data_IF_948529259248
#
_entry.id   IF_948529259248
#
_cell.length_a   1.000
_cell.length_b   1.000
_cell.length_c   1.000
_cell.angle_alpha   90.00
_cell.angle_beta   90.00
_cell.angle_gamma   90.00
#
_symmetry.space_group_name_H-M   'P 1'
#
loop_
_entity.id
_entity.type
_entity.pdbx_description
1 polymer ?
#
# COMPACT_ATOMS: atom_id res chain seq x y z
N UNK A 1 2.15 0.56 -27.30
CA UNK A 1 3.33 0.04 -26.64
C UNK A 1 3.30 -0.57 -25.17
N UNK A 2 1.81 -1.06 -25.00
CA UNK A 2 1.18 -2.24 -23.99
C UNK A 2 1.80 -3.70 -24.49
N UNK A 3 2.24 -3.85 -25.49
CA UNK A 3 2.73 -5.39 -25.94
C UNK A 3 3.98 -5.75 -25.52
N UNK A 4 4.91 -4.77 -25.42
CA UNK A 4 6.17 -4.59 -24.76
C UNK A 4 6.77 -4.87 -23.11
N UNK A 5 5.60 -4.19 -22.75
CA UNK A 5 5.60 -3.84 -21.40
C UNK A 5 5.37 -5.74 -20.80
N UNK A 6 4.69 -6.27 -21.72
CA UNK A 6 4.06 -7.77 -21.12
C UNK A 6 4.91 -8.93 -21.49
N UNK A 7 5.94 -8.32 -22.38
CA UNK A 7 6.92 -9.51 -22.48
C UNK A 7 7.98 -9.37 -21.61
N UNK A 8 8.07 -8.53 -20.82
CA UNK A 8 9.12 -8.19 -20.10
C UNK A 8 9.07 -8.79 -18.54
N UNK A 9 7.74 -9.05 -18.44
CA UNK A 9 7.47 -9.57 -17.22
C UNK A 9 7.70 -11.40 -17.00
N UNK A 10 7.97 -11.89 -17.94
CA UNK A 10 8.32 -13.09 -18.12
C UNK A 10 9.45 -13.43 -18.29
N UNK A 11 10.41 -12.56 -18.60
CA UNK A 11 12.10 -12.78 -18.43
C UNK A 11 12.57 -12.96 -17.28
N UNK A 12 11.98 -11.75 -16.11
CA UNK A 12 12.63 -11.37 -14.55
C UNK A 12 11.55 -10.98 -14.22
N UNK A 13 11.12 -11.75 -13.22
CA UNK A 13 9.62 -11.83 -12.29
C UNK A 13 10.43 -11.59 -10.51
N UNK A 14 11.27 -11.57 -10.60
CA UNK A 14 11.15 -11.05 -8.71
C UNK A 14 11.59 -9.69 -9.17
N UNK A 15 12.22 -9.09 -9.67
CA UNK A 15 12.31 -7.49 -9.43
C UNK A 15 10.84 -6.70 -9.45
N UNK A 16 9.44 -7.70 -10.11
CA UNK A 16 8.53 -6.66 -10.67
C UNK A 16 7.96 -7.57 -9.42
N UNK A 17 7.52 -8.63 -8.47
CA UNK A 17 7.54 -9.38 -7.47
C UNK A 17 7.63 -8.36 -6.32
N UNK A 18 8.64 -8.09 -6.01
CA UNK A 18 9.43 -7.68 -4.96
C UNK A 18 8.36 -6.04 -4.43
N UNK A 19 8.64 -5.48 -6.00
CA UNK A 19 7.87 -4.07 -6.14
C UNK A 19 6.58 -4.31 -5.66
N UNK A 20 5.77 -4.83 -6.65
CA UNK A 20 4.01 -5.54 -6.41
C UNK A 20 4.00 -6.07 -4.87
N UNK A 21 4.52 -6.70 -4.42
CA UNK A 21 4.84 -7.05 -3.22
C UNK A 21 5.05 -6.12 -1.92
N UNK A 22 5.89 -5.10 -1.75
CA UNK A 22 6.08 -4.14 -1.34
C UNK A 22 4.58 -3.23 -1.15
N UNK A 23 4.47 -2.85 -2.18
CA UNK A 23 3.13 -1.95 -2.76
C UNK A 23 1.90 -2.79 -2.01
N UNK A 24 1.62 -4.14 -2.48
CA UNK A 24 0.62 -4.92 -1.59
C UNK A 24 0.48 -4.42 -0.56
N UNK A 25 1.52 -4.87 0.41
CA UNK A 25 1.69 -4.94 2.08
C UNK A 25 1.38 -3.61 2.39
N UNK A 26 1.64 -2.00 1.54
CA UNK A 26 1.91 -1.17 2.11
C UNK A 26 0.21 -0.59 2.14
N UNK A 27 -0.70 -0.99 0.97
CA UNK A 27 -1.77 -0.76 0.71
C UNK A 27 -2.98 -1.52 1.40
N UNK A 28 -2.75 -2.60 2.04
CA UNK A 28 -3.16 -3.95 2.60
C UNK A 28 -3.12 -3.46 4.01
N UNK A 29 -1.88 -2.87 4.40
CA UNK A 29 -1.86 -1.57 5.88
C UNK A 29 -2.24 -1.28 6.03
N UNK A 30 -2.29 0.28 5.27
CA UNK A 30 -2.88 1.56 5.22
C UNK A 30 -4.35 1.07 4.78
N UNK A 31 -5.03 0.23 4.68
CA UNK A 31 -6.39 0.08 4.10
C UNK A 31 -6.73 -1.04 5.05
N UNK A 32 -6.19 -1.66 5.96
CA UNK A 32 -6.67 -2.51 7.34
C UNK A 32 -6.94 -0.90 8.50
N UNK A 33 -5.84 -0.38 9.09
CA UNK A 33 -5.66 0.40 9.95
C UNK A 33 -6.53 1.65 9.28
N UNK A 34 -6.70 2.17 8.33
CA UNK A 34 -7.37 3.10 8.03
C UNK A 34 -8.68 3.27 7.82
N UNK A 35 -9.49 1.41 8.04
CA UNK A 35 -10.58 1.28 7.98
C UNK A 35 -11.04 0.82 9.79
N UNK A 36 -10.13 0.66 10.26
CA UNK A 36 -10.45 0.83 11.83
C UNK A 36 -10.90 2.11 12.35
N UNK A 37 -10.12 3.18 11.67
CA UNK A 37 -9.90 4.42 12.47
C UNK A 37 -11.29 5.29 11.72
N UNK A 38 -11.30 4.94 10.56
CA UNK A 38 -12.65 5.29 9.63
C UNK A 38 -14.37 4.85 10.43
N UNK A 39 -13.50 3.05 11.14
CA UNK A 39 -15.32 2.50 11.55
C UNK A 39 -15.19 3.76 12.95
N UNK A 40 -14.30 3.95 13.75
CA UNK A 40 -14.74 4.50 14.92
C UNK A 40 -15.11 5.87 14.72
N UNK A 41 -14.67 6.49 13.55
CA UNK A 41 -14.91 7.89 13.44
C UNK A 41 -16.41 8.41 12.70
N UNK A 42 -17.38 7.22 12.36
CA UNK A 42 -18.56 6.96 11.37
C UNK A 42 -19.09 6.71 12.89
N UNK A 43 -18.87 5.81 13.72
CA UNK A 43 -19.67 5.32 15.03
C UNK A 43 -20.42 6.45 15.68
N UNK A 44 -21.68 6.13 15.58
CA UNK A 44 -22.71 7.25 16.62
C UNK A 44 -21.98 7.47 18.14
N UNK A 45 -22.42 8.50 18.20
CA UNK A 45 -21.50 9.71 19.61
C UNK A 45 -22.55 8.88 20.98
N UNK A 46 -22.97 7.73 20.58
CA UNK A 46 -24.18 7.50 21.89
C UNK A 46 -23.69 6.08 22.76
N UNK A 47 -22.46 5.45 22.33
CA UNK A 47 -22.14 3.70 22.83
C UNK A 47 -21.70 3.51 24.17
N UNK A 48 -21.78 2.87 24.77
CA UNK A 48 -21.45 2.25 26.17
C UNK A 48 -20.04 2.43 25.91
N UNK A 49 -18.95 2.79 26.54
CA UNK A 49 -17.98 2.88 26.84
C UNK A 49 -17.06 1.36 26.62
N UNK A 50 -16.97 0.60 25.14
CA UNK A 50 -15.83 -0.49 25.36
C UNK A 50 -14.92 -0.53 26.59
N UNK A 51 -15.08 -1.96 27.55
CA UNK A 51 -14.34 -2.22 28.58
C UNK A 51 -12.80 -2.11 28.04
N UNK A 52 -12.12 -1.70 26.97
CA UNK A 52 -10.76 -1.62 26.96
C UNK A 52 -10.43 -0.62 26.12
N UNK A 53 -9.22 -0.42 25.61
CA UNK A 53 -8.72 0.20 24.85
C UNK A 53 -9.34 0.71 23.71
N UNK A 54 -10.02 1.92 23.36
CA UNK A 54 -10.85 2.05 22.03
C UNK A 54 -10.24 1.87 20.76
N UNK A 55 -11.20 1.48 19.72
CA UNK A 55 -10.58 0.97 18.65
C UNK A 55 -9.36 2.20 17.89
N UNK A 56 -9.47 3.64 18.15
CA UNK A 56 -8.16 4.66 17.57
C UNK A 56 -7.05 4.75 18.68
N UNK A 57 -7.13 4.30 19.80
CA UNK A 57 -5.77 3.59 20.54
C UNK A 57 -5.18 1.99 20.03
N UNK A 58 -5.66 1.40 19.70
CA UNK A 58 -5.03 0.24 19.37
C UNK A 58 -4.79 0.57 17.36
N UNK A 59 -5.48 1.10 16.43
CA UNK A 59 -5.22 2.15 15.47
C UNK A 59 -4.15 2.38 15.06
N UNK A 60 -3.89 3.64 16.26
CA UNK A 60 -3.23 4.30 16.48
C UNK A 60 -2.02 3.54 16.72
N UNK A 61 -1.56 3.04 17.50
CA UNK A 61 -0.08 2.70 18.39
C UNK A 61 0.15 1.66 17.22
N UNK A 62 -0.61 0.69 17.01
CA UNK A 62 -0.29 -0.07 15.99
C UNK A 62 -0.02 0.09 14.07
N UNK A 63 -0.89 0.85 13.51
CA UNK A 63 -0.87 1.70 12.79
C UNK A 63 0.27 2.25 12.05
N UNK A 64 0.78 3.00 13.12
CA UNK A 64 2.24 4.08 12.93
C UNK A 64 2.98 3.01 12.94
N UNK A 65 3.46 2.24 13.58
CA UNK A 65 4.31 1.03 13.39
C UNK A 65 4.13 0.62 12.68
N UNK A 66 3.16 -0.14 11.89
CA UNK A 66 2.82 -0.61 10.83
C UNK A 66 3.07 -0.03 9.14
N UNK A 67 2.63 1.00 9.46
CA UNK A 67 2.86 2.20 8.28
C UNK A 67 4.12 2.37 7.95
N UNK A 68 4.92 2.65 9.30
CA UNK A 68 6.58 2.56 9.47
C UNK A 68 7.30 2.07 8.49
N UNK A 69 6.90 0.60 8.59
CA UNK A 69 7.86 -0.85 8.61
C UNK A 69 7.61 -0.68 6.64
N UNK A 70 5.98 -0.49 6.55
CA UNK A 70 5.56 -0.86 4.77
C UNK A 70 6.33 0.76 4.43
N UNK A 71 6.50 1.61 4.62
CA UNK A 71 7.35 2.64 4.01
C UNK A 71 8.91 2.10 3.81
N UNK A 72 9.46 1.50 4.93
CA UNK A 72 10.76 0.71 4.70
C UNK A 72 10.83 -0.29 3.58
N UNK A 73 9.68 -0.87 3.79
CA UNK A 73 9.49 -2.26 2.46
C UNK A 73 9.47 -1.69 0.96
N UNK A 74 8.87 -0.62 1.35
CA UNK A 74 8.19 -0.26 -0.31
C UNK A 74 9.99 1.26 -0.75
N UNK A 75 10.97 1.87 -0.13
CA UNK A 75 11.87 2.53 -0.18
C UNK A 75 13.12 1.52 -0.45
N UNK A 76 12.78 -0.01 -0.12
CA UNK A 76 14.12 -0.84 -0.27
C UNK A 76 13.79 -1.67 -1.49
N UNK A 77 12.58 -1.80 -1.41
CA UNK A 77 12.11 -2.20 -3.09
C UNK A 77 12.33 -1.39 -4.39
N UNK A 78 12.22 -0.16 -3.72
CA UNK A 78 11.77 1.33 -4.75
C UNK A 78 13.78 0.70 -5.33
N UNK A 79 14.70 0.94 -4.29
CA UNK A 79 16.11 0.92 -4.08
C UNK A 79 16.38 -0.25 -4.97
N UNK A 80 16.01 -1.31 -5.35
CA UNK A 80 16.15 -2.36 -5.75
C UNK A 80 15.82 -2.36 -7.52
N UNK A 81 14.80 -1.93 -7.65
CA UNK A 81 14.23 -1.77 -8.90
C UNK A 81 15.44 -0.51 -9.72
N UNK A 82 15.59 0.54 -9.06
CA UNK A 82 16.42 1.64 -9.35
C UNK A 82 17.88 1.48 -9.69
N UNK A 83 18.39 0.27 -8.93
CA UNK A 83 19.55 -0.04 -9.04
C UNK A 83 19.97 -1.42 -10.31
N UNK A 84 18.82 -1.48 -10.71
CA UNK A 84 19.09 -2.72 -12.30
C UNK A 84 19.01 -1.31 -13.20
N UNK A 85 18.16 -0.77 -13.33
CA UNK A 85 18.12 0.58 -14.29
C UNK A 85 19.92 1.13 -14.65
N UNK A 86 20.22 1.22 -13.19
CA UNK A 86 21.71 1.85 -13.65
C UNK A 86 22.47 1.30 -14.38
N UNK A 87 22.51 0.14 -14.59
CA UNK A 87 23.48 -0.53 -15.10
C UNK A 87 22.73 -1.28 -16.63
N UNK A 88 21.94 -1.05 -16.63
CA UNK A 88 21.23 -0.77 -18.26
C UNK A 88 22.11 0.74 -18.81
N UNK A 89 21.90 1.49 -17.99
CA UNK A 89 22.44 3.16 -18.62
C UNK A 89 23.51 3.46 -18.64
N UNK A 90 24.40 2.64 -18.17
CA UNK A 90 25.98 2.16 -18.49
C UNK A 90 26.10 1.80 -19.16
N UNK A 91 25.25 0.78 -19.78
CA UNK A 91 25.57 -0.13 -20.81
C UNK A 91 24.63 1.13 -22.53
N UNK A 92 24.24 1.77 -22.27
CA UNK A 92 23.18 2.72 -23.39
C UNK A 92 24.20 4.32 -23.20
N UNK A 93 25.11 4.71 -22.21
CA UNK A 93 25.83 5.89 -22.30
C UNK A 93 26.56 5.70 -22.99
N UNK A 94 27.55 4.64 -23.52
CA UNK A 94 28.21 4.25 -24.03
C UNK A 94 27.90 4.76 -25.94
N UNK A 95 26.20 5.11 -25.99
CA UNK A 95 25.64 5.09 -26.73
C UNK A 95 24.67 6.55 -26.80
N UNK A 96 24.99 7.02 -25.93
CA UNK A 96 24.78 8.54 -26.11
C UNK A 96 23.39 8.44 -24.91
N UNK A 97 22.57 7.65 -24.47
CA UNK A 97 21.29 7.95 -23.97
C UNK A 97 20.46 8.82 -22.88
N UNK A 98 19.91 9.51 -23.07
CA UNK A 98 19.18 10.60 -22.04
C UNK A 98 18.66 10.63 -20.57
N UNK A 99 19.10 11.01 -20.04
CA UNK A 99 18.17 10.36 -18.44
C UNK A 99 17.07 10.67 -18.33
N UNK A 100 16.03 11.61 -19.35
CA UNK A 100 14.65 11.60 -19.75
C UNK A 100 13.79 10.63 -19.40
N UNK A 101 14.02 9.64 -20.56
CA UNK A 101 13.44 8.33 -20.62
C UNK A 101 13.18 7.13 -19.51
N UNK A 102 14.38 7.67 -18.93
CA UNK A 102 14.26 6.16 -17.74
C UNK A 102 13.35 7.11 -16.56
N UNK A 103 13.36 8.54 -15.81
CA UNK A 103 12.31 8.47 -15.36
C UNK A 103 10.72 8.42 -15.92
N UNK A 104 10.56 8.25 -17.18
CA UNK A 104 9.21 8.28 -17.69
C UNK A 104 9.18 6.92 -17.57
N UNK A 105 9.59 5.98 -17.88
CA UNK A 105 10.08 4.53 -17.90
C UNK A 105 9.21 4.22 -16.32
N UNK A 106 10.12 4.41 -15.39
CA UNK A 106 10.04 4.24 -13.65
C UNK A 106 8.70 4.62 -13.58
N UNK A 107 8.09 5.70 -13.84
CA UNK A 107 7.15 6.50 -13.58
C UNK A 107 5.57 5.28 -14.14
N UNK A 108 6.25 4.88 -15.54
CA UNK A 108 5.10 4.10 -15.89
C UNK A 108 5.12 2.35 -14.93
N UNK A 109 6.23 2.14 -14.80
CA UNK A 109 6.49 1.05 -14.37
C UNK A 109 5.87 0.91 -12.85
N UNK A 110 5.65 1.71 -12.00
CA UNK A 110 5.18 2.14 -10.71
C UNK A 110 3.45 1.73 -11.00
N UNK A 111 3.06 2.96 -12.16
CA UNK A 111 1.75 2.81 -12.25
C UNK A 111 1.30 1.62 -12.74
N UNK A 112 1.46 1.00 -12.97
CA UNK A 112 1.41 -0.20 -13.62
C UNK A 112 1.03 -1.63 -12.35
N UNK A 113 2.36 -1.29 -11.82
CA UNK A 113 2.69 -2.54 -11.20
C UNK A 113 1.43 -1.55 -9.69
N UNK A 114 1.46 -0.92 -9.42
CA UNK A 114 0.45 -0.20 -7.91
C UNK A 114 -0.80 -0.22 -8.69
N UNK A 115 -1.26 -0.48 -9.93
CA UNK A 115 -2.80 -0.71 -10.32
C UNK A 115 -2.49 -2.16 -10.28
N UNK A 116 -2.30 -3.02 -10.32
CA UNK A 116 -1.87 -4.64 -10.18
C UNK A 116 -2.52 -4.49 -8.86
N UNK A 117 -1.75 -3.81 -8.13
CA UNK A 117 -1.26 -4.48 -6.21
C UNK A 117 -2.88 -4.00 -5.83
N UNK A 118 -3.16 -3.20 -6.61
CA UNK A 118 -4.27 -2.46 -5.47
C UNK A 118 -5.46 -2.70 -5.09
N UNK A 119 -6.10 -3.49 -6.06
CA UNK A 119 -7.15 -4.60 -6.00
C UNK A 119 -6.81 -5.98 -4.82
N UNK A 120 -6.00 -6.52 -5.30
CA UNK A 120 -6.00 -7.80 -4.63
C UNK A 120 -5.53 -6.84 -2.84
N UNK A 121 -4.54 -6.32 -3.20
CA UNK A 121 -4.64 -4.94 -1.50
C UNK A 121 -5.47 -4.74 -0.86
N UNK A 122 -6.08 -4.43 -1.53
CA UNK A 122 -7.92 -3.81 -1.13
C UNK A 122 -8.62 -4.77 -0.79
N UNK A 123 -9.04 -5.72 -1.30
CA UNK A 123 -9.42 -7.19 -0.66
C UNK A 123 -8.98 -7.85 0.24
N UNK A 124 -7.59 -8.09 0.53
CA UNK A 124 -6.98 -8.54 1.53
C UNK A 124 -6.91 -7.10 2.70
N UNK A 125 -6.70 -5.64 2.65
CA UNK A 125 -6.52 -4.94 3.65
C UNK A 125 -8.16 -4.88 4.41
N UNK A 126 -9.24 -4.90 3.43
CA UNK A 126 -10.77 -4.92 4.02
C UNK A 126 -10.74 -6.16 4.52
N UNK A 127 -10.69 -7.22 4.25
CA UNK A 127 -11.44 -8.34 4.82
C UNK A 127 -10.14 -8.94 6.19
N UNK A 128 -8.93 -8.20 6.32
CA UNK A 128 -8.28 -8.34 7.35
C UNK A 128 -8.79 -7.13 8.68
N UNK A 129 -9.45 -6.27 8.25
CA UNK A 129 -9.54 -5.23 8.97
C UNK A 129 -11.24 -5.76 9.66
N UNK A 130 -11.97 -6.67 8.80
CA UNK A 130 -13.10 -6.87 8.82
C UNK A 130 -13.21 -8.17 10.97
N UNK A 131 -11.71 -8.95 10.22
CA UNK A 131 -11.45 -9.67 10.46
C UNK A 131 -10.89 -9.29 12.65
N UNK A 132 -10.16 -8.44 12.07
CA UNK A 132 -9.71 -7.70 13.49
C UNK A 132 -10.94 -7.09 14.25
N UNK A 133 -11.48 -6.18 13.46
CA UNK A 133 -13.03 -5.32 14.20
C UNK A 133 -13.51 -6.76 14.85
N UNK A 134 -13.64 -7.80 14.48
CA UNK A 134 -14.64 -9.17 15.06
C UNK A 134 -13.57 -9.58 16.13
N UNK A 135 -12.93 -9.84 15.94
CA UNK A 135 -11.88 -10.52 17.37
C UNK A 135 -11.94 -9.34 18.67
N UNK A 136 -11.71 -7.67 18.08
CA UNK A 136 -11.72 -6.94 18.79
C UNK A 136 -13.32 -6.97 19.50
N UNK A 137 -14.28 -6.80 19.21
CA UNK A 137 -15.73 -7.43 19.36
C UNK A 137 -15.90 -8.43 20.13
N UNK A 138 -14.93 -9.70 19.87
CA UNK A 138 -14.92 -10.92 20.82
C UNK A 138 -14.16 -10.54 22.28
N UNK A 139 -13.62 -10.12 22.32
CA UNK A 139 -12.52 -9.54 23.79
C UNK A 139 -13.35 -8.26 24.17
N UNK A 140 -14.27 -7.99 23.98
CA UNK A 140 -15.33 -6.57 24.31
C UNK A 140 -14.44 -5.00 24.01
N UNK A 141 -13.33 -5.71 23.33
CA UNK A 141 -12.51 -3.99 23.02
C UNK A 141 -13.12 -3.04 21.91
N UNK A 142 -14.44 -3.37 21.51
CA UNK A 142 -14.76 -2.87 20.73
C UNK A 142 -16.60 -2.88 20.95
N UNK A 143 -17.69 -1.85 20.89
CA UNK A 143 -19.06 -2.27 20.71
C UNK A 143 -19.60 -2.52 19.79
N UNK A 144 -20.60 -3.58 20.35
CA UNK A 144 -21.48 -4.00 19.31
C UNK A 144 -22.22 -3.75 17.94
N UNK A 145 -22.14 -2.14 18.17
CA UNK A 145 -22.68 -1.60 16.67
C UNK A 145 -21.95 -1.20 15.59
N UNK A 146 -20.54 -1.01 15.88
CA UNK A 146 -19.40 -0.53 15.16
C UNK A 146 -18.95 -1.47 13.88
N UNK A 147 -19.52 -1.50 12.81
CA UNK A 147 -19.34 -2.03 11.85
C UNK A 147 -18.01 -1.24 10.89
N UNK A 148 -16.89 -1.91 9.62
CA UNK A 148 -16.32 -1.05 9.43
C UNK A 148 -17.24 -0.61 8.07
N UNK A 149 -17.18 0.83 7.78
CA UNK A 149 -17.92 1.26 6.54
C UNK A 149 -17.65 0.44 5.55
N UNK A 150 -18.36 0.36 4.22
CA UNK A 150 -18.36 0.00 3.30
C UNK A 150 -17.58 0.76 2.16
N UNK A 151 -17.48 1.92 2.90
CA UNK A 151 -17.42 2.85 1.96
C UNK A 151 -15.72 2.92 1.46
N UNK A 152 -15.15 3.09 0.46
CA UNK A 152 -14.07 2.88 -0.28
C UNK A 152 -13.47 3.97 -0.01
N UNK A 153 -13.61 4.68 0.80
CA UNK A 153 -12.40 6.05 1.67
C UNK A 153 -11.10 5.33 2.16
N UNK A 154 -10.61 4.36 2.48
CA UNK A 154 -9.51 4.03 3.34
C UNK A 154 -8.93 3.34 2.34
N UNK A 155 -9.71 2.47 0.87
CA UNK A 155 -9.07 2.55 0.04
C UNK A 155 -8.17 3.63 -0.88
N UNK A 156 -9.05 4.98 -1.32
CA UNK A 156 -8.87 5.52 -1.92
C UNK A 156 -7.53 6.71 -1.24
N UNK A 157 -7.70 6.83 0.18
CA UNK A 157 -6.57 7.19 0.84
C UNK A 157 -5.24 6.35 0.69
N UNK A 158 -5.55 5.57 0.67
CA UNK A 158 -4.37 4.23 0.36
C UNK A 158 -3.25 4.18 -0.74
N UNK A 159 -4.24 3.92 -1.91
CA UNK A 159 -4.32 4.41 -3.16
C UNK A 159 -3.38 5.95 -3.38
N UNK A 160 -3.72 7.25 -2.50
CA UNK A 160 -3.42 8.03 -2.80
C UNK A 160 -2.11 7.98 -2.31
N UNK A 161 -1.68 7.59 -0.92
CA UNK A 161 -0.37 7.86 -0.55
C UNK A 161 0.29 6.89 -1.21
N UNK A 162 0.56 5.78 -1.45
CA UNK A 162 1.02 4.74 -2.21
C UNK A 162 1.06 5.69 -3.95
N UNK A 163 0.64 6.07 -4.11
CA UNK A 163 1.34 6.77 -5.42
C UNK A 163 2.12 7.72 -5.25
N UNK A 164 1.42 8.81 -4.34
CA UNK A 164 2.47 9.94 -3.90
C UNK A 164 3.53 9.32 -3.53
N UNK A 165 3.96 8.94 -2.42
CA UNK A 165 5.24 8.07 -2.31
C UNK A 165 6.07 7.29 -3.35
N UNK A 166 5.11 6.64 -4.75
CA UNK A 166 5.84 6.48 -5.58
C UNK A 166 5.97 7.44 -6.35
N UNK A 167 5.34 8.80 -6.29
CA UNK A 167 6.09 9.94 -7.42
C UNK A 167 6.89 10.81 -6.51
N UNK A 168 6.93 10.74 -5.31
CA UNK A 168 8.19 11.64 -4.78
C UNK A 168 9.51 11.11 -4.67
N UNK A 169 9.34 9.22 -4.75
CA UNK A 169 10.52 8.44 -4.95
C UNK A 169 11.09 8.91 -6.22
N UNK A 170 10.13 9.09 -7.24
CA UNK A 170 10.85 9.08 -8.94
C UNK A 170 11.53 10.60 -9.36
N UNK A 171 10.87 11.93 -8.23
CA UNK A 171 11.26 13.05 -8.48
C UNK A 171 13.04 13.24 -7.96
#
# INVERSE_FOLDING_TARGET
MIPLALGQMRRRPAAFAGLAAALFLALATLTLFGSLLAADITAPAGREAARGPGLTVIAGAFGEIAVLVAFFVVVNALGFALRRQQRELALLRTIAATPRQVRRLVRGQVAVTTLVAALPAWAVGAAAGRGMLAELRRRGMAAQGVRVPGTPVPMLVALAVTVAVGLAASA
#
